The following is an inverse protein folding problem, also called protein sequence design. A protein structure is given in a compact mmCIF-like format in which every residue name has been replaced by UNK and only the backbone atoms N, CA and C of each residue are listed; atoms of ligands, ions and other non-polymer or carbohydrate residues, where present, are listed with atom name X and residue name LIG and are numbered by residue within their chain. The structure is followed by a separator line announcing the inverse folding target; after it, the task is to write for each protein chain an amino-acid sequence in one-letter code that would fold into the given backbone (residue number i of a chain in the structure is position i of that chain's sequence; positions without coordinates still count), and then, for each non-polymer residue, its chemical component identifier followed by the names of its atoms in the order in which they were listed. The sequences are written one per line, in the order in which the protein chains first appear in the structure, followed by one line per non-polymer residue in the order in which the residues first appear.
data_IF_367876848153
#
_entry.id   IF_367876848153
#
_cell.length_a   1.000
_cell.length_b   1.000
_cell.length_c   1.000
_cell.angle_alpha   90.00
_cell.angle_beta   90.00
_cell.angle_gamma   90.00
#
_symmetry.space_group_name_H-M   'P 1'
#
loop_
_entity.id
_entity.type
_entity.pdbx_description
1 polymer ?
#
# COMPACT_ATOMS: atom_id res chain seq x y z
N UNK A 1 -7.20 -16.74 18.55
CA UNK A 1 -6.09 -17.25 18.28
C UNK A 1 -5.71 -15.51 18.42
N UNK A 2 -4.45 -15.06 19.15
CA UNK A 2 -4.33 -13.98 18.90
C UNK A 2 -2.60 -13.82 19.34
N UNK A 3 -2.05 -13.21 18.12
CA UNK A 3 -0.63 -13.32 18.25
C UNK A 3 0.15 -11.81 18.50
N UNK A 4 0.97 -11.53 19.46
CA UNK A 4 1.37 -10.27 19.11
C UNK A 4 3.00 -10.03 18.99
N UNK A 5 3.65 -8.92 18.29
CA UNK A 5 4.87 -9.33 17.83
C UNK A 5 4.67 -7.19 18.09
N UNK A 6 6.21 -7.23 18.59
CA UNK A 6 6.87 -5.87 18.88
C UNK A 6 7.74 -6.08 18.24
N UNK A 7 8.46 -4.68 17.75
CA UNK A 7 9.70 -4.71 16.86
C UNK A 7 10.29 -3.19 16.46
N UNK A 8 11.34 -3.13 15.78
CA UNK A 8 11.70 -1.76 15.13
C UNK A 8 12.07 -1.63 13.61
N UNK A 9 11.85 -0.85 13.12
CA UNK A 9 12.71 -0.56 11.76
C UNK A 9 13.80 0.76 11.51
N UNK A 10 14.90 0.20 11.36
CA UNK A 10 16.21 0.72 11.13
C UNK A 10 16.79 0.81 10.02
N UNK A 11 17.59 1.57 9.89
CA UNK A 11 18.61 1.78 8.61
C UNK A 11 19.88 0.90 9.47
N UNK A 12 20.91 0.36 8.80
CA UNK A 12 22.34 0.09 9.19
C UNK A 12 22.93 1.53 10.38
N UNK A 13 23.39 0.55 12.07
CA UNK A 13 24.05 1.79 12.41
C UNK A 13 23.19 2.91 12.90
N UNK A 14 21.71 3.15 12.72
CA UNK A 14 21.17 4.28 12.85
C UNK A 14 19.76 3.65 13.89
N UNK A 15 19.93 4.75 14.72
CA UNK A 15 18.64 4.84 15.39
C UNK A 15 17.02 4.17 15.00
N UNK A 16 16.04 3.74 15.70
CA UNK A 16 15.19 2.93 15.26
C UNK A 16 14.17 4.14 14.44
N UNK A 17 14.19 3.95 13.28
CA UNK A 17 12.87 5.05 12.54
C UNK A 17 11.50 4.67 12.94
N UNK A 18 10.87 3.66 13.48
CA UNK A 18 10.24 3.46 13.29
C UNK A 18 9.52 1.92 14.91
N UNK A 19 8.83 2.18 15.71
CA UNK A 19 8.89 1.39 17.14
C UNK A 19 7.49 0.73 16.89
N UNK A 20 6.98 -0.36 16.69
CA UNK A 20 5.67 -0.57 16.23
C UNK A 20 4.96 -2.11 17.48
N UNK A 21 4.26 -2.06 17.60
CA UNK A 21 3.74 -3.52 17.95
C UNK A 21 2.35 -3.91 16.82
N UNK A 22 2.36 -4.90 16.59
CA UNK A 22 1.44 -5.75 15.82
C UNK A 22 0.66 -6.97 16.27
N UNK A 23 -0.83 -6.61 16.63
CA UNK A 23 -1.10 -7.82 17.20
C UNK A 23 -2.30 -8.02 15.70
N UNK A 24 -2.11 -9.93 15.42
CA UNK A 24 -3.06 -10.75 14.29
C UNK A 24 -3.82 -11.15 15.38
N UNK A 25 -4.98 -11.18 15.15
CA UNK A 25 -6.17 -12.01 15.67
C UNK A 25 -6.80 -13.05 14.56
N UNK A 26 -7.24 -14.37 14.87
CA UNK A 26 -7.52 -15.11 14.17
C UNK A 26 -8.91 -15.90 14.55
N UNK A 27 -10.01 -15.23 13.75
CA UNK A 27 -11.48 -16.10 14.50
C UNK A 27 -11.45 -17.14 13.84
N UNK A 28 -12.70 -17.84 14.83
CA UNK A 28 -12.85 -19.25 14.11
C UNK A 28 -13.55 -18.95 13.17
N UNK A 29 -14.12 -18.22 12.41
CA UNK A 29 -14.53 -17.75 10.82
C UNK A 29 -13.48 -17.98 9.91
N UNK A 30 -12.50 -18.14 10.15
CA UNK A 30 -10.97 -17.85 9.22
C UNK A 30 -10.81 -16.29 9.16
N UNK A 31 -11.66 -15.31 9.39
CA UNK A 31 -11.37 -13.72 9.37
C UNK A 31 -10.15 -13.58 10.43
N UNK A 32 -9.29 -12.72 9.92
CA UNK A 32 -7.93 -12.06 10.88
C UNK A 32 -7.90 -10.53 10.22
N UNK A 33 -7.61 -10.34 11.83
CA UNK A 33 -7.56 -8.88 12.04
C UNK A 33 -6.37 -8.69 12.74
N UNK A 34 -5.75 -7.39 11.57
CA UNK A 34 -4.15 -6.96 11.70
C UNK A 34 -4.62 -5.95 12.57
N UNK A 35 -3.70 -5.60 13.06
CA UNK A 35 -3.85 -3.94 14.47
C UNK A 35 -2.00 -3.68 14.16
N UNK A 36 -1.93 -2.27 13.50
CA UNK A 36 -0.64 -2.05 13.84
C UNK A 36 -0.25 -1.02 14.93
N UNK A 37 0.09 -0.67 15.85
CA UNK A 37 0.18 0.38 16.45
C UNK A 37 2.23 1.16 16.26
N UNK A 38 2.32 2.35 15.77
CA UNK A 38 3.59 2.63 15.67
C UNK A 38 3.96 3.62 16.12
N UNK A 39 5.03 4.24 16.18
CA UNK A 39 5.49 5.31 17.01
C UNK A 39 6.84 5.50 15.99
N UNK A 40 6.77 6.54 15.15
CA UNK A 40 7.90 7.13 14.33
C UNK A 40 8.18 8.53 15.26
N UNK A 41 9.90 8.51 14.95
CA UNK A 41 11.20 9.14 15.23
C UNK A 41 10.61 10.55 15.12
N UNK A 42 10.83 11.22 16.07
CA UNK A 42 10.28 12.66 16.21
C UNK A 42 10.91 13.70 15.29
N UNK A 43 12.36 13.27 14.51
CA UNK A 43 13.05 13.85 13.79
C UNK A 43 13.24 13.43 12.40
N UNK A 44 12.18 12.38 12.43
CA UNK A 44 11.66 11.62 10.54
C UNK A 44 11.32 12.58 10.39
N UNK A 45 11.75 13.01 9.00
CA UNK A 45 11.10 14.30 7.81
C UNK A 45 9.53 13.82 7.68
N UNK A 46 9.78 12.69 6.72
CA UNK A 46 8.39 12.20 5.93
C UNK A 46 8.69 10.30 5.44
N UNK A 47 7.86 9.70 5.72
CA UNK A 47 7.34 8.37 5.13
C UNK A 47 7.14 8.55 3.77
N UNK A 48 7.35 7.90 2.95
CA UNK A 48 6.54 7.52 1.53
C UNK A 48 5.73 6.63 1.54
N UNK A 49 5.90 5.87 2.23
CA UNK A 49 4.70 4.84 2.64
C UNK A 49 4.82 4.10 4.10
N UNK A 50 3.74 3.66 5.05
CA UNK A 50 3.37 2.74 5.57
C UNK A 50 2.47 1.37 5.22
N UNK A 51 3.03 0.50 5.43
CA UNK A 51 1.51 -0.51 5.25
C UNK A 51 1.97 -2.08 5.63
N UNK A 52 1.03 -2.26 4.61
CA UNK A 52 1.63 -4.11 4.55
C UNK A 52 1.80 -4.74 3.06
N UNK A 53 2.88 -5.20 3.15
CA UNK A 53 3.05 -6.06 1.74
C UNK A 53 2.64 -7.41 1.77
N UNK A 54 1.87 -8.07 0.45
CA UNK A 54 1.74 -9.60 0.49
C UNK A 54 2.16 -10.13 -1.19
N UNK A 55 2.45 -11.01 -1.40
CA UNK A 55 2.88 -11.57 -2.13
C UNK A 55 1.54 -13.00 -2.74
N UNK A 56 0.38 -12.86 -3.51
CA UNK A 56 -0.20 -13.31 -3.80
C UNK A 56 0.05 -14.20 -5.18
N UNK A 57 -0.35 -15.23 -5.03
CA UNK A 57 -0.56 -16.57 -6.09
C UNK A 57 -1.06 -15.74 -7.32
N UNK A 58 -0.23 -15.83 -9.13
CA UNK A 58 -0.45 -14.70 -9.56
C UNK A 58 -1.98 -15.42 -10.46
N UNK A 59 -2.57 -16.13 -9.78
CA UNK A 59 -4.06 -16.20 -10.35
C UNK A 59 -4.97 -15.69 -9.45
N UNK A 60 -4.91 -14.47 -8.89
CA UNK A 60 -5.35 -13.19 -8.41
C UNK A 60 -5.36 -11.95 -9.29
N UNK A 61 -5.77 -12.33 -10.73
CA UNK A 61 -5.89 -11.18 -12.26
C UNK A 61 -7.16 -10.28 -11.78
N UNK A 62 -8.23 -10.16 -11.49
CA UNK A 62 -9.37 -9.67 -11.05
C UNK A 62 -9.74 -9.09 -9.82
N UNK A 63 -9.74 -8.12 -9.43
CA UNK A 63 -10.25 -7.67 -8.33
C UNK A 63 -11.13 -6.44 -8.19
N UNK A 64 -11.82 -6.24 -7.09
CA UNK A 64 -12.72 -4.96 -6.76
C UNK A 64 -12.65 -4.34 -5.69
N UNK A 65 -12.85 -3.09 -5.45
CA UNK A 65 -12.52 -2.38 -4.67
C UNK A 65 -13.21 -1.18 -4.34
N UNK A 66 -13.63 -0.73 -3.49
CA UNK A 66 -14.46 0.74 -3.06
C UNK A 66 -13.53 2.06 -2.66
N UNK A 67 -13.02 2.72 -3.51
CA UNK A 67 -12.25 3.46 -3.27
C UNK A 67 -12.43 4.36 -4.28
N UNK A 68 -11.31 5.51 -4.37
CA UNK A 68 -11.06 6.52 -5.35
C UNK A 68 -10.56 5.81 -6.28
N UNK A 69 -11.35 6.05 -7.80
CA UNK A 69 -10.41 5.08 -8.95
C UNK A 69 -11.56 5.74 -10.31
N UNK A 70 -11.58 5.25 -11.23
CA UNK A 70 -11.09 4.21 -11.67
C UNK A 70 -9.62 4.33 -12.11
N UNK A 71 -8.77 5.72 -12.51
CA UNK A 71 -7.75 5.54 -12.68
C UNK A 71 -6.85 5.81 -11.32
N UNK A 72 -5.37 5.48 -11.58
CA UNK A 72 -4.43 5.44 -10.05
C UNK A 72 -4.52 6.64 -9.35
N UNK A 73 -4.51 7.19 -8.04
CA UNK A 73 -5.09 8.25 -7.51
C UNK A 73 -4.03 8.97 -6.06
N UNK A 74 -3.42 9.63 -5.80
CA UNK A 74 -2.68 9.55 -5.00
C UNK A 74 -2.89 10.74 -3.61
N UNK A 75 -2.63 11.56 -2.87
CA UNK A 75 -2.94 12.48 -2.17
C UNK A 75 -2.96 14.16 -3.03
N UNK A 76 -1.74 14.17 -3.36
CA UNK A 76 -1.64 15.00 -4.56
C UNK A 76 -2.36 14.62 -6.07
N UNK A 77 -2.86 13.62 -6.02
CA UNK A 77 -3.30 13.23 -7.73
C UNK A 77 -4.54 12.49 -7.46
N UNK A 78 -5.43 13.42 -6.96
CA UNK A 78 -6.78 12.90 -7.07
C UNK A 78 -8.09 13.21 -7.37
N UNK A 79 -8.15 14.50 -8.20
CA UNK A 79 -8.96 14.80 -8.65
C UNK A 79 -9.73 14.07 -10.02
N UNK A 80 -8.64 13.35 -10.40
CA UNK A 80 -9.48 12.52 -11.91
C UNK A 80 -10.16 11.57 -11.84
N UNK A 81 -10.37 10.94 -10.15
CA UNK A 81 -10.81 10.03 -9.93
C UNK A 81 -12.74 10.37 -9.05
N UNK A 82 -13.01 9.32 -8.53
CA UNK A 82 -13.82 9.75 -7.38
C UNK A 82 -14.25 8.13 -6.76
N UNK A 83 -14.82 8.34 -5.84
CA UNK A 83 -14.85 7.60 -4.85
C UNK A 83 -16.26 6.81 -5.21
N UNK A 84 -16.01 4.98 -5.47
CA UNK A 84 -16.78 4.17 -5.99
C UNK A 84 -16.51 2.58 -5.72
N UNK A 85 -17.51 1.86 -6.17
CA UNK A 85 -16.85 0.65 -6.52
C UNK A 85 -16.30 0.68 -8.11
N UNK A 86 -15.26 0.45 -7.87
CA UNK A 86 -14.38 -0.35 -9.15
C UNK A 86 -13.97 -1.74 -9.49
N UNK A 87 -14.27 -1.87 -10.87
CA UNK A 87 -13.65 -3.44 -11.45
C UNK A 87 -12.24 -2.90 -11.92
N UNK A 88 -11.01 -3.90 -11.55
CA UNK A 88 -10.59 -4.00 -12.29
C UNK A 88 -9.12 -5.06 -12.42
N UNK A 89 -8.15 -5.21 -13.19
CA UNK A 89 -7.39 -5.95 -13.25
C UNK A 89 -5.68 -5.65 -12.81
N UNK A 90 -4.82 -7.02 -12.35
CA UNK A 90 -3.90 -6.85 -12.20
C UNK A 90 -2.63 -6.07 -13.06
N UNK A 91 -3.27 -6.24 -14.77
CA UNK A 91 -2.24 -5.51 -15.93
C UNK A 91 -2.89 -4.65 -16.18
N UNK A 92 -4.34 -4.53 -15.86
CA UNK A 92 -4.64 -3.27 -16.43
C UNK A 92 -4.13 -1.31 -15.03
N UNK A 93 -3.65 -2.16 -14.75
CA UNK A 93 -2.80 -0.87 -12.91
C UNK A 93 -1.68 -0.61 -13.77
N UNK A 94 -1.02 -1.47 -14.18
CA UNK A 94 0.16 -0.88 -15.04
C UNK A 94 0.48 0.58 -15.63
N UNK A 95 1.07 1.87 -15.04
CA UNK A 95 0.75 2.97 -15.41
C UNK A 95 2.43 3.08 -16.15
N UNK A 96 2.35 3.35 -17.32
CA UNK A 96 3.79 3.65 -18.29
C UNK A 96 3.96 5.12 -17.83
N UNK A 97 4.73 4.82 -16.89
CA UNK A 97 5.88 6.48 -16.57
C UNK A 97 7.10 6.15 -17.33
N UNK A 98 7.53 7.08 -17.95
CA UNK A 98 9.25 7.15 -19.18
C UNK A 98 9.91 6.42 -17.78
N UNK A 99 10.50 6.63 -16.84
CA UNK A 99 11.38 5.35 -15.99
C UNK A 99 10.18 4.94 -14.91
N UNK A 100 10.78 3.59 -14.88
CA UNK A 100 9.31 2.85 -13.79
C UNK A 100 9.71 3.27 -12.50
N UNK A 101 8.72 3.72 -11.51
CA UNK A 101 8.51 3.77 -10.59
C UNK A 101 7.27 3.60 -10.05
N UNK A 102 6.96 3.98 -8.94
CA UNK A 102 5.48 3.93 -7.89
C UNK A 102 4.55 4.21 -9.00
N UNK A 103 3.34 3.48 -8.89
CA UNK A 103 2.11 3.63 -9.61
C UNK A 103 0.87 2.85 -9.33
N UNK A 104 -0.43 2.96 -9.77
CA UNK A 104 -1.19 2.18 -9.45
C UNK A 104 -1.77 2.11 -8.58
N UNK A 105 -1.76 3.47 -7.53
CA UNK A 105 -2.64 3.34 -6.21
C UNK A 105 -3.97 3.55 -6.48
N UNK A 106 -4.36 3.78 -5.20
CA UNK A 106 -5.82 3.92 -5.14
C UNK A 106 -6.11 4.58 -3.69
N UNK A 107 -6.32 6.20 -3.67
CA UNK A 107 -6.68 6.06 -2.08
C UNK A 107 -8.51 6.11 -1.57
N UNK A 108 -8.28 6.51 -0.27
CA UNK A 108 -9.57 6.66 0.36
C UNK A 108 -10.97 5.05 0.30
N UNK A 109 -9.40 3.72 0.08
CA UNK A 109 -10.22 2.50 -0.09
C UNK A 109 -11.04 2.35 1.32
N UNK A 110 -11.79 1.96 1.06
CA UNK A 110 -12.52 0.59 2.29
C UNK A 110 -12.65 -1.00 2.31
N UNK A 111 -12.42 -0.99 1.13
CA UNK A 111 -13.19 -2.65 0.82
C UNK A 111 -12.13 -2.89 -0.82
N UNK A 112 -11.63 -4.06 -0.85
CA UNK A 112 -10.51 -4.84 -1.60
C UNK A 112 -11.12 -6.10 -1.52
N UNK A 113 -11.88 -6.75 -2.78
CA UNK A 113 -11.87 -8.13 -2.78
C UNK A 113 -10.95 -9.00 -3.83
N UNK A 114 -9.73 -9.44 -3.98
CA UNK A 114 -9.08 -10.21 -4.86
C UNK A 114 -8.70 -11.17 -4.43
N UNK A 115 -9.02 -12.31 -5.35
CA UNK A 115 -9.40 -14.02 -5.63
C UNK A 115 -10.29 -14.51 -4.58
N UNK A 116 -10.09 -14.94 -3.80
CA UNK A 116 -10.82 -15.66 -2.64
C UNK A 116 -10.78 -14.68 -1.02
N UNK A 117 -10.27 -13.27 -1.31
CA UNK A 117 -10.04 -12.79 0.28
C UNK A 117 -10.32 -11.00 -0.01
N UNK A 118 -11.14 -11.34 1.26
CA UNK A 118 -11.84 -9.35 1.29
C UNK A 118 -10.62 -8.87 2.18
N UNK A 119 -10.53 -7.90 1.80
CA UNK A 119 -9.82 -7.06 2.50
C UNK A 119 -10.50 -5.55 3.20
N UNK A 120 -11.01 -5.34 4.28
CA UNK A 120 -11.25 -4.19 4.74
C UNK A 120 -10.41 -3.58 6.20
N UNK A 121 -10.81 -1.96 6.01
CA UNK A 121 -10.02 -0.53 6.78
C UNK A 121 -11.36 0.10 6.82
N UNK A 122 -11.17 1.05 7.57
CA UNK A 122 -11.83 2.35 7.53
C UNK A 122 -11.45 3.36 6.40
N UNK A 123 -10.19 3.57 6.69
CA UNK A 123 -9.52 3.81 5.41
C UNK A 123 -8.23 3.33 4.77
N UNK A 124 -8.03 3.43 3.79
CA UNK A 124 -6.40 2.49 3.28
C UNK A 124 -6.34 3.16 1.61
N UNK A 125 -4.80 3.06 1.54
CA UNK A 125 -4.71 2.88 -0.07
C UNK A 125 -4.15 1.85 -0.41
N UNK A 126 -4.51 1.07 -1.66
CA UNK A 126 -4.36 0.29 -2.06
C UNK A 126 -3.49 0.03 -3.63
N UNK A 127 -2.58 -0.99 -3.56
CA UNK A 127 -2.42 -1.21 -4.55
C UNK A 127 -1.67 -2.59 -5.10
N UNK A 128 -2.48 -2.65 -6.21
CA UNK A 128 -2.53 -4.30 -7.19
C UNK A 128 -1.32 -4.13 -7.99
N UNK A 129 -0.45 -4.81 -7.96
CA UNK A 129 0.88 -4.60 -9.13
C UNK A 129 1.94 -5.96 -9.77
N UNK A 130 1.73 -6.45 -11.00
CA UNK A 130 2.45 -7.83 -11.27
C UNK A 130 4.09 -7.43 -11.21
N UNK A 131 4.74 -6.17 -10.23
CA UNK A 131 5.83 -5.88 -10.12
C UNK A 131 6.21 -5.67 -8.76
N UNK A 132 7.26 -6.41 -7.94
CA UNK A 132 8.02 -5.42 -6.72
C UNK A 132 8.25 -4.20 -6.28
N UNK A 133 8.38 -3.72 -5.74
CA UNK A 133 9.13 -2.81 -5.22
C UNK A 133 10.46 -2.35 -5.60
N UNK A 134 10.83 -3.64 -5.35
CA UNK A 134 12.15 -3.85 -5.84
C UNK A 134 12.53 -3.54 -7.21
N UNK A 135 11.89 -4.60 -8.16
CA UNK A 135 11.91 -4.27 -9.19
C UNK A 135 11.96 -3.22 -10.04
N UNK A 136 10.86 -2.09 -9.78
CA UNK A 136 10.18 -0.97 -9.75
C UNK A 136 11.66 -0.08 -9.63
N UNK A 137 12.13 -0.20 -8.42
CA UNK A 137 13.31 0.53 -8.01
C UNK A 137 14.29 0.70 -8.59
N UNK A 138 14.47 -0.63 -9.44
CA UNK A 138 16.00 -1.23 -10.03
C UNK A 138 15.89 -0.98 -11.66
N UNK A 139 14.78 -1.13 -12.05
CA UNK A 139 14.50 -0.58 -13.56
C UNK A 139 14.92 0.34 -13.84
N UNK A 140 15.41 1.28 -15.04
CA UNK A 140 15.96 1.98 -15.79
C UNK A 140 15.06 2.39 -16.70
N UNK A 141 14.23 1.61 -17.51
CA UNK A 141 13.23 1.17 -18.58
C UNK A 141 12.79 0.19 -18.15
N UNK A 142 11.65 0.49 -19.48
CA UNK A 142 10.49 -0.25 -19.15
C UNK A 142 10.10 -2.16 -19.79
N UNK A 143 11.36 -2.12 -20.48
CA UNK A 143 12.47 -3.49 -20.85
C UNK A 143 13.08 -4.10 -20.12
N UNK A 144 12.74 -3.16 -18.85
CA UNK A 144 14.07 -4.14 -17.66
C UNK A 144 12.76 -4.77 -16.97
N UNK A 145 11.72 -4.35 -16.32
CA UNK A 145 10.45 -4.88 -16.27
C UNK A 145 10.39 -6.45 -16.27
N UNK A 146 10.59 -7.24 -14.90
CA UNK A 146 10.59 -8.51 -15.60
C UNK A 146 9.42 -9.30 -14.60
N UNK A 147 7.81 -9.71 -14.32
CA UNK A 147 7.33 -10.52 -13.92
C UNK A 147 7.87 -11.07 -13.30
N UNK A 148 7.20 -11.26 -11.99
CA UNK A 148 8.11 -12.72 -11.31
C UNK A 148 7.13 -13.82 -10.94
N UNK A 149 5.59 -13.69 -11.77
CA UNK A 149 4.97 -14.61 -11.46
C UNK A 149 3.60 -14.86 -10.22
N UNK A 150 3.99 -13.22 -9.64
CA UNK A 150 2.94 -13.20 -8.48
C UNK A 150 2.43 -11.99 -8.52
N UNK A 151 1.28 -11.93 -7.91
CA UNK A 151 1.07 -10.62 -7.85
C UNK A 151 1.10 -9.97 -6.45
N UNK A 152 1.57 -8.65 -5.92
CA UNK A 152 2.17 -7.65 -5.40
C UNK A 152 0.82 -6.91 -4.85
N UNK A 153 0.40 -7.42 -3.73
CA UNK A 153 -0.77 -6.57 -2.78
C UNK A 153 0.01 -5.41 -2.13
N UNK A 154 -0.39 -4.37 -2.15
CA UNK A 154 0.07 -3.39 -0.82
C UNK A 154 -1.56 -2.87 -0.60
N UNK A 155 -1.30 -2.90 1.14
CA UNK A 155 -2.57 -2.36 2.18
C UNK A 155 -2.05 -1.78 2.78
N UNK A 156 -1.68 0.09 2.55
CA UNK A 156 -1.06 1.34 3.36
C UNK A 156 -2.85 1.94 4.48
N UNK A 157 -1.51 2.37 5.54
CA UNK A 157 -2.31 3.19 6.17
C UNK A 157 -2.55 4.51 5.04
N UNK A 158 -1.39 4.62 5.01
CA UNK A 158 -1.33 6.53 3.67
C UNK A 158 0.13 5.68 2.81
N UNK A 159 -0.42 6.44 2.18
CA UNK A 159 0.81 6.90 0.84
C UNK A 159 1.22 8.21 0.98
N UNK A 160 2.10 8.31 0.44
CA UNK A 160 2.75 10.40 0.32
C UNK A 160 2.34 10.55 -1.08
N UNK A 161 1.79 11.73 -1.55
CA UNK A 161 1.92 12.31 -2.96
C UNK A 161 3.32 11.82 -3.57
N UNK A 162 3.26 11.58 -4.57
CA UNK A 162 4.27 11.60 -5.63
C UNK A 162 4.69 12.12 -7.04
N UNK A 163 4.17 13.69 -6.88
CA UNK A 163 4.63 14.85 -8.00
C UNK A 163 5.07 15.55 -7.28
N UNK A 164 6.59 15.46 -6.73
CA UNK A 164 7.32 16.30 -6.31
C UNK A 164 8.99 15.62 -6.39
N UNK A 165 10.16 16.73 -6.41
CA UNK A 165 11.74 16.78 -6.21
C UNK A 165 12.28 16.02 -7.49
N UNK A 166 11.27 15.36 -8.22
CA UNK A 166 12.28 15.18 -10.05
C UNK A 166 13.50 16.66 -10.13
N UNK A 167 12.07 17.84 -10.85
CA UNK A 167 12.84 18.90 -11.65
C UNK A 167 11.92 19.51 -10.45
N UNK A 168 11.29 19.31 -9.08
CA UNK A 168 10.26 20.73 -9.20
C UNK A 168 10.43 21.17 -7.26
N UNK A 169 9.75 21.73 -6.94
CA UNK A 169 9.78 21.83 -5.47
C UNK A 169 9.08 20.59 -4.58
N UNK A 170 9.89 20.66 -3.93
CA UNK A 170 9.71 19.67 -2.70
C UNK A 170 8.24 19.61 -2.08
N UNK A 171 7.59 18.22 -2.11
CA UNK A 171 6.50 17.77 -1.94
C UNK A 171 5.59 18.34 -0.84
N UNK A 172 4.53 19.18 -1.16
CA UNK A 172 3.32 19.69 -0.27
C UNK A 172 3.38 19.17 1.13
N UNK A 173 3.25 19.79 2.62
CA UNK A 173 3.24 19.23 3.91
C UNK A 173 1.74 18.45 3.78
N UNK A 174 0.57 18.84 3.56
CA UNK A 174 -0.68 18.11 3.43
C UNK A 174 -0.67 16.70 3.02
N UNK A 175 0.41 16.76 1.67
CA UNK A 175 0.35 15.39 0.74
C UNK A 175 1.32 14.63 1.80
N UNK A 176 2.19 14.71 2.48
CA UNK A 176 3.40 13.70 3.24
C UNK A 176 2.17 13.04 4.52
N UNK A 177 3.23 12.09 4.38
CA UNK A 177 2.79 11.20 5.56
C UNK A 177 3.56 11.25 6.35
N UNK A 178 3.67 12.66 7.75
CA UNK A 178 3.97 12.91 8.73
C UNK A 178 4.00 12.46 9.80
N UNK A 179 2.95 11.68 10.38
CA UNK A 179 1.98 11.41 11.35
C UNK A 179 3.58 10.73 12.28
N UNK A 180 3.48 10.91 13.44
CA UNK A 180 4.68 10.09 14.32
C UNK A 180 3.60 8.82 15.13
N UNK A 181 2.65 9.02 15.76
CA UNK A 181 1.84 7.89 16.26
C UNK A 181 1.02 7.36 15.08
N UNK A 182 0.83 6.40 14.75
CA UNK A 182 -0.32 5.57 13.56
C UNK A 182 -0.49 4.15 14.13
N UNK A 183 -2.00 4.28 14.09
CA UNK A 183 -2.79 3.33 14.45
C UNK A 183 -3.47 2.93 12.97
N UNK A 184 -3.38 1.60 12.76
CA UNK A 184 -3.36 1.25 11.62
C UNK A 184 -4.43 -0.27 11.40
N UNK A 185 -5.75 -0.66 11.52
CA UNK A 185 -6.33 -1.85 11.51
C UNK A 185 -7.04 -2.23 10.00
N UNK A 186 -6.63 -3.55 9.49
CA UNK A 186 -6.74 -4.50 8.17
C UNK A 186 -7.78 -5.58 9.20
N UNK A 187 -8.84 -5.83 8.55
CA UNK A 187 -9.75 -7.35 8.24
C UNK A 187 -9.87 -7.90 7.35
N UNK A 188 -9.01 -9.54 6.83
CA UNK A 188 -8.81 -10.28 5.93
C UNK A 188 -9.65 -11.35 6.02
N UNK A 189 -11.01 -11.24 4.95
CA UNK A 189 -11.95 -12.34 5.09
C UNK A 189 -11.82 -13.46 4.03
N UNK A 190 -12.18 -14.41 4.78
CA UNK A 190 -12.48 -15.71 3.04
C UNK A 190 -13.57 -14.87 2.39
N UNK A 191 -13.85 -15.36 1.23
CA UNK A 191 -14.99 -15.07 0.47
C UNK A 191 -15.98 -16.24 0.20
N UNK A 192 -16.55 -17.05 0.55
CA UNK A 192 -17.62 -18.35 0.46
C UNK A 192 -18.12 -18.41 -0.84
#
# INVERSE_FOLDING_TARGET
NTIVVSGSLSGISRAPLLRFTQKVEIAQTGKITLSLHGDIRSDAIWLPRLGFEWELPQQAQAFTYYGNGPAESYRDMCHAGYVGLHHSDVASEYVHYVRPQEHGNHTATKLLRIGKLEFKAEDMDIQVSRYSTQALLKAEHTDELVADGKTHLRIDYKVSGIGSNSCGPELEKPYRLSEKEIDFTVSISPII
#
